data_IF_346000790086
#
_entry.id   IF_346000790086
#
_cell.length_a   1.000
_cell.length_b   1.000
_cell.length_c   1.000
_cell.angle_alpha   90.00
_cell.angle_beta   90.00
_cell.angle_gamma   90.00
#
_symmetry.space_group_name_H-M   'P 1'
#
loop_
_entity.id
_entity.type
_entity.pdbx_description
1 polymer ?
#
# COMPACT_ATOMS: atom_id res chain seq x y z
N UNK A 1 -6.35 11.86 -42.68
CA UNK A 1 -5.77 10.26 -43.55
C UNK A 1 -6.21 9.33 -43.22
N UNK A 2 -6.88 8.28 -42.56
CA UNK A 2 -6.91 6.96 -41.78
C UNK A 2 -5.91 6.35 -42.27
N UNK A 3 -4.90 5.59 -41.98
CA UNK A 3 -3.96 4.49 -42.50
C UNK A 3 -5.00 3.47 -42.84
N UNK A 4 -5.68 2.52 -43.64
CA UNK A 4 -6.11 1.92 -44.01
C UNK A 4 -5.42 0.12 -43.81
N UNK A 5 -3.79 0.31 -43.79
CA UNK A 5 -2.86 -0.81 -43.76
C UNK A 5 -2.89 -1.38 -42.21
N UNK A 6 -3.79 -1.27 -41.49
CA UNK A 6 -4.31 -1.56 -39.93
C UNK A 6 -5.50 -2.29 -40.12
N UNK A 7 -6.31 -2.08 -41.05
CA UNK A 7 -7.46 -2.56 -40.83
C UNK A 7 -7.78 -4.06 -40.90
N UNK A 8 -7.59 -4.96 -39.79
CA UNK A 8 -7.85 -6.46 -39.66
C UNK A 8 -9.53 -7.08 -40.20
N UNK A 9 -9.35 -7.80 -40.81
CA UNK A 9 -10.27 -8.43 -41.68
C UNK A 9 -11.15 -9.17 -40.42
N UNK A 10 -12.25 -8.27 -40.29
CA UNK A 10 -13.21 -9.45 -39.51
C UNK A 10 -13.77 -11.05 -39.58
N UNK A 11 -13.45 -11.75 -38.84
CA UNK A 11 -13.20 -13.30 -39.06
C UNK A 11 -12.00 -13.73 -39.77
N UNK A 12 -10.84 -12.69 -39.47
CA UNK A 12 -9.63 -13.20 -40.05
C UNK A 12 -8.98 -15.13 -40.08
N UNK A 13 -10.24 -15.68 -38.80
CA UNK A 13 -9.56 -16.98 -38.41
C UNK A 13 -10.80 -17.81 -38.46
N UNK A 14 -11.98 -17.62 -39.45
CA UNK A 14 -13.10 -18.53 -39.76
C UNK A 14 -13.01 -19.73 -40.57
N UNK A 15 -11.96 -20.06 -40.19
CA UNK A 15 -11.49 -21.66 -40.29
C UNK A 15 -11.13 -22.32 -39.79
N UNK A 16 -10.90 -21.90 -37.97
CA UNK A 16 -10.92 -21.98 -37.12
C UNK A 16 -12.10 -22.71 -36.54
N UNK A 17 -13.44 -22.37 -37.03
CA UNK A 17 -14.96 -22.48 -36.74
C UNK A 17 -14.99 -23.79 -36.39
N UNK A 18 -14.34 -24.85 -37.40
CA UNK A 18 -14.35 -26.24 -37.45
C UNK A 18 -13.79 -26.97 -36.06
N UNK A 19 -12.38 -26.13 -35.64
CA UNK A 19 -11.48 -26.33 -34.50
C UNK A 19 -12.71 -26.47 -33.36
N UNK A 20 -13.55 -25.22 -33.50
CA UNK A 20 -14.14 -24.46 -32.44
C UNK A 20 -15.29 -25.88 -31.66
N UNK A 21 -16.25 -25.70 -32.96
CA UNK A 21 -17.40 -26.72 -33.15
C UNK A 21 -17.03 -28.16 -33.05
N UNK A 22 -15.90 -28.39 -33.33
CA UNK A 22 -14.87 -29.88 -32.90
C UNK A 22 -14.96 -30.40 -31.53
N UNK A 23 -14.24 -29.28 -30.82
CA UNK A 23 -14.32 -28.97 -29.06
C UNK A 23 -15.30 -29.01 -28.27
N UNK A 24 -16.00 -28.28 -28.98
CA UNK A 24 -17.38 -28.11 -28.10
C UNK A 24 -18.44 -29.30 -28.74
N UNK A 25 -18.11 -29.95 -29.50
CA UNK A 25 -18.89 -31.29 -29.64
C UNK A 25 -18.54 -32.31 -28.54
N UNK A 26 -17.30 -32.46 -28.48
CA UNK A 26 -16.40 -32.96 -27.73
C UNK A 26 -16.97 -32.92 -26.17
N UNK A 27 -16.84 -31.61 -26.01
CA UNK A 27 -17.23 -31.49 -24.49
C UNK A 27 -18.50 -31.21 -24.06
N UNK A 28 -19.36 -31.15 -24.76
CA UNK A 28 -20.98 -31.23 -24.97
C UNK A 28 -21.21 -32.52 -25.38
N UNK A 29 -20.55 -33.70 -25.53
CA UNK A 29 -21.43 -35.04 -25.04
C UNK A 29 -20.69 -35.84 -24.23
N UNK A 30 -22.09 -35.97 -23.29
CA UNK A 30 -21.16 -36.48 -22.05
C UNK A 30 -20.10 -38.13 -22.06
N UNK A 31 -20.49 -38.61 -23.32
CA UNK A 31 -19.85 -40.22 -23.18
C UNK A 31 -18.12 -39.61 -23.90
N UNK A 32 -18.19 -38.51 -24.55
CA UNK A 32 -16.46 -38.83 -25.04
C UNK A 32 -15.81 -37.72 -23.95
N UNK A 33 -16.35 -37.74 -22.94
CA UNK A 33 -15.36 -36.75 -21.88
C UNK A 33 -15.22 -37.53 -20.65
N UNK A 34 -15.51 -38.95 -21.05
CA UNK A 34 -15.41 -40.40 -19.98
C UNK A 34 -13.54 -40.20 -20.10
N UNK A 35 -12.39 -39.80 -20.82
CA UNK A 35 -10.86 -40.27 -21.46
C UNK A 35 -10.08 -39.51 -19.92
N UNK A 36 -10.17 -38.78 -19.14
CA UNK A 36 -9.21 -38.65 -18.10
C UNK A 36 -9.68 -37.79 -16.97
N UNK A 37 -11.09 -36.81 -16.34
CA UNK A 37 -11.50 -36.27 -15.42
C UNK A 37 -12.22 -36.72 -14.87
N UNK A 38 -11.90 -37.64 -14.00
CA UNK A 38 -13.58 -38.38 -13.22
C UNK A 38 -14.05 -37.44 -12.59
N UNK A 39 -15.00 -37.10 -12.53
CA UNK A 39 -16.71 -36.46 -11.54
C UNK A 39 -15.75 -36.45 -10.33
N UNK A 40 -16.50 -37.79 -9.95
CA UNK A 40 -16.62 -38.01 -8.33
C UNK A 40 -15.14 -37.52 -7.60
N UNK A 41 -14.00 -37.49 -8.68
CA UNK A 41 -12.29 -37.38 -7.81
C UNK A 41 -12.97 -35.57 -8.10
N UNK A 42 -13.36 -34.51 -8.56
CA UNK A 42 -13.32 -33.89 -8.52
C UNK A 42 -14.63 -33.06 -7.57
N UNK A 43 -15.59 -33.53 -7.56
CA UNK A 43 -16.62 -33.30 -6.70
C UNK A 43 -16.35 -33.62 -5.35
N UNK A 44 -15.27 -34.46 -5.23
CA UNK A 44 -14.32 -34.96 -4.12
C UNK A 44 -13.64 -33.67 -3.61
N UNK A 45 -12.73 -32.92 -4.31
CA UNK A 45 -11.94 -32.02 -3.78
C UNK A 45 -12.59 -30.65 -3.80
N UNK A 46 -13.68 -30.88 -4.40
CA UNK A 46 -14.68 -29.64 -4.25
C UNK A 46 -15.30 -29.24 -3.17
N UNK A 47 -15.56 -30.46 -2.52
CA UNK A 47 -16.25 -30.98 -1.08
C UNK A 47 -15.32 -30.74 0.24
N UNK A 48 -13.76 -31.06 0.08
CA UNK A 48 -12.58 -30.78 0.71
C UNK A 48 -11.90 -29.84 0.39
N UNK A 49 -11.91 -28.26 -0.90
CA UNK A 49 -11.77 -27.19 -0.71
C UNK A 49 -12.93 -26.60 -1.18
N UNK A 50 -13.86 -26.07 -0.38
CA UNK A 50 -14.94 -25.05 -0.97
C UNK A 50 -14.70 -24.14 -1.89
N UNK A 51 -15.16 -23.18 -2.94
CA UNK A 51 -14.46 -22.88 -3.88
C UNK A 51 -14.80 -21.09 -2.42
N UNK A 52 -14.07 -20.52 -2.56
CA UNK A 52 -14.08 -19.09 -1.74
C UNK A 52 -15.34 -18.37 -2.31
N UNK A 53 -16.10 -17.62 -1.18
CA UNK A 53 -17.24 -16.94 -1.45
C UNK A 53 -16.48 -15.65 -1.30
N UNK A 54 -16.50 -14.93 -2.22
CA UNK A 54 -16.29 -13.62 -2.13
C UNK A 54 -17.35 -12.93 -2.33
N UNK A 55 -17.38 -11.96 -1.10
CA UNK A 55 -18.45 -11.15 -0.64
C UNK A 55 -18.78 -10.07 -1.13
N UNK A 56 -19.97 -9.46 -1.18
CA UNK A 56 -20.48 -8.22 -2.48
C UNK A 56 -19.43 -7.25 -1.90
N UNK A 57 -19.47 -7.12 -0.71
CA UNK A 57 -18.42 -5.98 -0.10
C UNK A 57 -17.23 -6.24 -0.51
N UNK A 58 -16.34 -7.05 -0.88
CA UNK A 58 -15.19 -7.46 -1.50
C UNK A 58 -14.99 -6.95 -3.06
N UNK A 59 -16.20 -7.51 -3.53
CA UNK A 59 -16.53 -6.75 -4.91
C UNK A 59 -16.81 -5.08 -5.26
N UNK A 60 -16.48 -4.30 -4.14
CA UNK A 60 -16.68 -2.89 -4.33
C UNK A 60 -17.79 -2.45 -4.86
N UNK A 61 -18.61 -3.16 -5.00
CA UNK A 61 -20.13 -2.55 -6.00
C UNK A 61 -21.25 -1.91 -5.50
N UNK A 62 -20.70 -1.36 -4.10
CA UNK A 62 -21.39 -0.26 -3.29
C UNK A 62 -21.62 0.94 -3.82
N UNK A 63 -22.12 1.44 -5.11
CA UNK A 63 -22.00 3.02 -5.72
C UNK A 63 -21.15 3.04 -6.57
N UNK A 64 -21.91 3.25 -7.95
CA UNK A 64 -21.19 3.50 -8.84
C UNK A 64 -20.24 4.72 -9.46
N UNK A 65 -19.66 4.99 -8.48
CA UNK A 65 -18.61 6.60 -9.08
C UNK A 65 -17.25 5.81 -8.21
N UNK A 66 -16.82 4.91 -9.04
CA UNK A 66 -14.89 5.05 -8.48
C UNK A 66 -14.29 4.63 -9.38
N UNK A 67 -13.40 5.47 -10.49
CA UNK A 67 -12.09 5.08 -11.11
C UNK A 67 -11.86 3.88 -11.38
N UNK A 68 -12.08 4.07 -12.94
CA UNK A 68 -10.98 2.98 -14.04
C UNK A 68 -9.45 2.89 -12.73
N UNK A 69 -9.92 2.28 -12.33
CA UNK A 69 -8.23 1.32 -11.90
C UNK A 69 -8.22 0.52 -12.85
N UNK A 70 -7.55 0.20 -14.15
CA UNK A 70 -7.23 -0.77 -15.14
C UNK A 70 -7.00 -2.13 -14.32
N UNK A 71 -7.82 -3.02 -14.81
CA UNK A 71 -7.71 -4.02 -14.63
C UNK A 71 -6.18 -4.94 -14.66
N UNK A 72 -5.51 -4.37 -13.41
CA UNK A 72 -3.98 -4.66 -13.37
C UNK A 72 -4.09 -6.21 -13.60
N UNK A 73 -3.45 -6.98 -15.19
CA UNK A 73 -2.94 -7.73 -15.34
C UNK A 73 -2.62 -8.51 -14.02
N UNK A 74 -3.15 -9.60 -13.29
CA UNK A 74 -2.83 -10.65 -12.38
C UNK A 74 -0.92 -11.23 -12.81
N UNK A 75 0.10 -10.72 -13.07
CA UNK A 75 1.90 -10.80 -13.10
C UNK A 75 1.40 -11.76 -11.86
N UNK A 76 2.60 -12.79 -12.00
CA UNK A 76 2.99 -14.16 -11.01
C UNK A 76 3.75 -13.35 -9.80
N UNK A 77 4.05 -12.02 -10.05
CA UNK A 77 4.24 -11.01 -8.85
C UNK A 77 3.73 -10.84 -7.76
N UNK A 78 4.21 -11.04 -6.56
CA UNK A 78 3.31 -10.85 -5.15
C UNK A 78 2.97 -9.01 -4.98
N UNK A 79 1.98 -8.45 -5.73
CA UNK A 79 1.92 -7.33 -5.12
C UNK A 79 1.47 -7.03 -3.49
N UNK A 80 2.87 -6.70 -2.72
CA UNK A 80 2.58 -6.49 -1.48
C UNK A 80 1.52 -4.80 -1.28
N UNK A 81 0.31 -5.06 -1.31
CA UNK A 81 -0.38 -3.66 -0.77
C UNK A 81 -0.53 -4.06 0.76
N UNK A 82 -0.79 -2.67 1.31
CA UNK A 82 -1.00 -2.49 2.07
C UNK A 82 -2.51 -2.18 2.52
N UNK A 83 -3.02 -2.67 3.87
CA UNK A 83 -4.16 -3.15 4.26
C UNK A 83 -5.09 -1.35 3.87
N UNK A 84 -6.36 -0.76 3.52
CA UNK A 84 -6.49 0.07 3.26
C UNK A 84 -6.23 0.88 4.94
N UNK A 85 -6.37 2.24 5.16
CA UNK A 85 -5.67 3.31 5.98
C UNK A 85 -6.77 3.35 6.74
N UNK A 86 -6.71 2.79 8.09
CA UNK A 86 -7.83 3.43 9.21
C UNK A 86 -7.59 4.50 9.32
N UNK A 87 -8.91 4.80 9.82
CA UNK A 87 -9.34 6.77 10.34
C UNK A 87 -8.42 6.91 11.63
N UNK A 88 -7.78 6.11 12.10
CA UNK A 88 -6.56 6.27 13.33
C UNK A 88 -5.79 6.43 12.68
N UNK A 89 -5.35 5.84 11.58
CA UNK A 89 -4.24 6.12 11.34
C UNK A 89 -3.97 7.39 10.04
N UNK A 90 -4.99 8.01 9.73
CA UNK A 90 -5.15 9.14 9.40
C UNK A 90 -4.85 10.06 10.16
N UNK A 91 -5.23 10.07 11.52
CA UNK A 91 -5.24 10.93 12.53
C UNK A 91 -4.33 11.16 13.03
N UNK A 92 -3.02 9.99 12.72
CA UNK A 92 -1.84 10.03 13.22
C UNK A 92 -1.08 10.53 12.10
N UNK A 93 -0.97 10.59 11.04
CA UNK A 93 -0.61 11.46 10.35
C UNK A 93 -0.55 12.40 10.00
N UNK A 94 -2.21 13.12 10.31
CA UNK A 94 -1.73 14.20 10.38
C UNK A 94 -1.33 15.06 11.73
N UNK A 95 -1.47 14.15 12.67
CA UNK A 95 -0.96 14.78 14.13
C UNK A 95 0.64 14.87 13.17
N UNK A 96 1.16 14.02 13.26
CA UNK A 96 3.12 14.22 12.39
C UNK A 96 3.59 15.28 11.58
N UNK A 97 2.02 15.39 10.31
CA UNK A 97 2.24 16.46 9.74
C UNK A 97 2.47 17.74 10.67
N UNK A 98 1.58 17.86 11.43
CA UNK A 98 1.19 19.18 12.50
C UNK A 98 3.28 19.31 13.14
N UNK A 99 3.52 18.11 13.50
CA UNK A 99 4.63 18.08 13.74
C UNK A 99 5.99 18.32 13.66
N UNK A 100 6.14 17.99 12.27
CA UNK A 100 6.64 18.24 11.22
C UNK A 100 6.57 20.17 10.83
N UNK A 101 5.13 20.46 10.44
CA UNK A 101 5.20 21.89 10.20
C UNK A 101 5.32 22.62 11.68
N UNK A 102 5.46 22.38 13.25
CA UNK A 102 6.07 23.23 14.07
C UNK A 102 7.37 22.74 14.10
N UNK A 103 8.36 22.17 14.28
CA UNK A 103 9.79 21.91 13.81
C UNK A 103 9.97 22.81 12.48
N UNK A 104 9.95 22.99 11.53
CA UNK A 104 10.13 23.91 10.67
C UNK A 104 9.82 24.98 10.97
N UNK A 105 8.64 25.70 10.98
CA UNK A 105 8.42 27.04 11.64
C UNK A 105 9.72 27.77 12.80
N UNK A 106 9.65 26.95 13.54
CA UNK A 106 10.97 26.84 14.97
C UNK A 106 12.47 26.87 13.98
N UNK A 107 12.49 25.73 12.96
CA UNK A 107 14.04 25.62 12.38
C UNK A 107 14.27 27.17 11.59
N UNK A 108 13.12 27.32 11.16
CA UNK A 108 13.03 28.76 9.95
C UNK A 108 13.38 29.89 11.01
N UNK A 109 12.95 30.64 12.28
CA UNK A 109 12.67 31.31 13.32
C UNK A 109 14.69 31.42 13.65
N UNK A 110 14.78 30.09 13.73
CA UNK A 110 16.43 29.82 14.06
C UNK A 110 17.21 29.84 12.92
N UNK A 111 16.76 29.68 11.95
CA UNK A 111 17.62 30.05 10.72
C UNK A 111 17.82 31.73 10.49
N UNK A 112 17.07 32.19 10.58
CA UNK A 112 16.70 33.92 10.58
C UNK A 112 17.53 34.20 11.40
N UNK A 113 17.49 33.83 12.85
CA UNK A 113 18.18 34.26 13.89
C UNK A 113 19.56 34.06 14.07
N UNK A 114 20.03 32.84 13.20
CA UNK A 114 21.78 32.67 12.76
C UNK A 114 22.29 33.72 11.83
N UNK A 115 21.01 34.32 10.68
CA UNK A 115 21.83 35.02 9.57
C UNK A 115 22.07 36.62 10.14
N UNK A 116 21.20 36.50 11.54
CA UNK A 116 21.52 37.99 11.75
C UNK A 116 22.28 37.70 13.53
N UNK A 117 22.97 36.82 13.74
CA UNK A 117 23.70 37.08 15.28
C UNK A 117 24.51 35.55 15.39
N UNK A 118 24.60 34.81 14.44
CA UNK A 118 25.64 33.95 14.36
C UNK A 118 25.23 32.81 15.15
N UNK A 119 23.97 32.65 15.40
CA UNK A 119 23.64 31.27 16.52
C UNK A 119 24.29 30.12 16.04
N UNK A 120 23.92 28.68 17.06
CA UNK A 120 24.30 27.34 16.84
C UNK A 120 23.02 26.59 15.54
N UNK A 121 24.04 26.43 14.72
CA UNK A 121 23.86 26.23 13.56
C UNK A 121 23.11 24.43 13.67
N UNK A 122 24.01 23.91 14.71
CA UNK A 122 23.78 22.69 15.54
C UNK A 122 21.75 22.22 15.45
N UNK A 123 21.28 23.45 16.40
CA UNK A 123 20.30 23.47 16.72
C UNK A 123 19.10 23.80 15.27
N UNK A 124 19.39 24.30 14.45
CA UNK A 124 18.91 24.62 12.93
C UNK A 124 18.53 23.12 12.53
N UNK A 125 19.92 22.67 12.38
CA UNK A 125 19.94 20.94 12.32
C UNK A 125 18.98 20.07 12.54
N UNK A 126 19.20 20.02 14.18
CA UNK A 126 18.13 19.10 14.61
C UNK A 126 16.58 19.60 14.42
N UNK A 127 16.57 20.93 14.27
CA UNK A 127 15.05 21.16 13.83
C UNK A 127 14.58 20.45 12.61
N UNK A 128 15.69 20.77 11.87
CA UNK A 128 15.22 20.41 10.49
C UNK A 128 15.10 18.73 10.08
N UNK A 129 16.16 18.10 10.62
CA UNK A 129 16.01 16.67 11.21
C UNK A 129 15.13 15.94 11.46
N UNK A 130 14.80 16.79 12.77
CA UNK A 130 13.23 16.51 13.44
C UNK A 130 11.80 16.28 12.46
N UNK A 131 12.17 17.62 11.34
CA UNK A 131 10.87 17.66 10.67
C UNK A 131 11.46 16.21 9.61
N UNK A 132 12.43 15.97 9.13
CA UNK A 132 12.52 14.93 8.07
C UNK A 132 12.12 13.75 8.71
N UNK A 133 12.40 13.68 10.10
CA UNK A 133 12.18 12.38 10.37
C UNK A 133 10.50 11.95 10.74
N UNK A 134 9.80 13.08 10.85
CA UNK A 134 8.19 12.80 10.95
C UNK A 134 7.73 12.93 9.94
N UNK A 135 8.46 13.19 8.78
CA UNK A 135 7.56 13.47 7.34
C UNK A 135 8.15 11.41 6.83
N UNK A 136 9.34 11.60 6.99
CA UNK A 136 9.65 10.04 6.60
C UNK A 136 8.79 9.08 7.86
N UNK A 137 8.35 9.20 9.01
CA UNK A 137 7.29 8.34 9.21
C UNK A 137 5.80 8.86 8.61
N UNK A 138 5.34 9.57 8.18
CA UNK A 138 4.48 9.85 7.71
C UNK A 138 4.53 9.34 5.96
N UNK A 139 5.70 9.02 5.41
CA UNK A 139 6.06 8.17 3.67
C UNK A 139 5.68 6.57 4.31
N UNK A 140 6.59 5.98 5.44
CA UNK A 140 6.51 4.77 6.03
C UNK A 140 5.00 4.33 6.24
N UNK A 141 3.98 4.83 6.21
CA UNK A 141 2.72 4.86 6.90
C UNK A 141 2.15 4.31 5.68
N UNK A 142 2.42 5.37 4.67
CA UNK A 142 1.85 5.35 3.43
C UNK A 142 1.87 4.71 2.34
N UNK A 143 3.40 4.06 2.25
CA UNK A 143 4.24 3.60 1.21
C UNK A 143 4.64 2.14 1.81
N UNK A 144 4.47 1.33 1.21
CA UNK A 144 4.52 -0.57 1.57
C UNK A 144 6.27 -0.86 1.05
N UNK A 145 7.01 -0.60 2.43
CA UNK A 145 8.21 -0.74 2.46
C UNK A 145 9.11 -1.78 2.88
N UNK A 146 9.98 -2.51 2.45
CA UNK A 146 10.70 -4.05 2.87
C UNK A 146 11.17 -3.25 4.37
N UNK A 147 11.36 -4.07 5.57
CA UNK A 147 12.03 -3.38 6.87
C UNK A 147 10.90 -2.57 7.35
N UNK A 148 9.77 -1.89 7.44
CA UNK A 148 9.40 -1.06 7.56
C UNK A 148 9.31 -1.10 9.16
N UNK A 149 9.05 -1.46 10.05
CA UNK A 149 9.10 -1.81 11.84
C UNK A 149 10.32 -1.06 11.61
N UNK A 150 11.56 -1.70 11.33
CA UNK A 150 13.09 -1.47 11.59
C UNK A 150 12.84 -0.10 11.77
N UNK A 151 13.25 0.54 10.19
CA UNK A 151 12.93 2.26 9.67
C UNK A 151 11.82 3.09 10.13
N UNK A 152 10.84 2.32 10.83
CA UNK A 152 10.14 3.62 11.81
C UNK A 152 10.43 3.45 12.93
N UNK A 153 11.05 2.15 13.91
CA UNK A 153 11.81 2.75 14.98
C UNK A 153 12.97 3.51 14.71
N UNK A 154 14.02 3.04 13.97
CA UNK A 154 14.94 4.72 13.78
C UNK A 154 14.38 5.63 13.71
N UNK A 155 13.41 6.18 12.81
CA UNK A 155 12.73 7.48 12.95
C UNK A 155 11.86 7.32 14.07
N UNK A 156 11.42 7.00 14.93
CA UNK A 156 11.20 7.13 16.17
C UNK A 156 12.45 7.92 17.44
N UNK A 157 13.27 6.63 16.90
CA UNK A 157 14.81 7.21 18.16
C UNK A 157 14.90 8.56 17.52
N UNK A 158 15.33 8.80 16.43
CA UNK A 158 15.74 10.09 15.74
C UNK A 158 15.19 11.13 15.90
N UNK A 159 13.48 11.40 15.87
CA UNK A 159 12.72 12.03 16.97
C UNK A 159 13.16 12.45 17.69
N UNK A 160 12.91 10.79 19.07
CA UNK A 160 13.40 11.16 20.67
C UNK A 160 14.79 12.09 20.63
N UNK A 161 15.72 11.79 20.06
CA UNK A 161 17.27 12.41 19.69
C UNK A 161 17.26 13.69 19.90
N UNK A 162 16.30 14.15 18.50
CA UNK A 162 16.29 15.63 18.00
C UNK A 162 15.61 16.26 19.34
N UNK A 163 14.86 15.92 19.80
CA UNK A 163 13.68 16.08 20.40
C UNK A 163 14.75 16.58 22.13
N UNK A 164 15.53 15.66 22.79
CA UNK A 164 16.32 15.53 23.85
C UNK A 164 17.50 16.87 23.24
N UNK A 165 17.99 16.93 22.32
CA UNK A 165 18.42 17.74 21.97
C UNK A 165 18.26 19.54 21.84
N UNK A 166 17.25 19.51 21.89
CA UNK A 166 16.33 20.57 21.60
C UNK A 166 15.80 20.92 23.17
N UNK A 167 16.02 20.49 24.26
CA UNK A 167 14.73 20.05 25.23
C UNK A 167 15.38 21.74 26.40
N UNK A 168 15.71 22.32 25.99
CA UNK A 168 16.79 23.94 26.70
C UNK A 168 15.58 24.69 25.65
N UNK A 169 15.08 24.88 24.34
CA UNK A 169 14.56 25.51 23.50
C UNK A 169 13.05 25.36 23.59
N UNK A 170 12.69 23.73 24.40
CA UNK A 170 11.38 23.61 23.89
C UNK A 170 10.77 23.33 25.40
N UNK A 171 9.43 23.64 25.57
CA UNK A 171 8.62 23.18 26.84
C UNK A 171 8.22 22.17 27.03
N UNK A 172 8.59 21.35 27.90
CA UNK A 172 8.16 20.07 28.96
C UNK A 172 6.94 19.33 27.70
N UNK A 173 5.86 20.54 27.62
CA UNK A 173 4.88 19.77 27.19
C UNK A 173 4.91 19.32 25.71
N UNK A 174 5.35 20.51 25.04
CA UNK A 174 5.62 20.32 23.45
C UNK A 174 6.66 19.16 23.55
N UNK A 175 8.15 19.15 24.38
CA UNK A 175 8.89 17.67 23.99
C UNK A 175 7.39 16.04 24.15
N UNK A 176 6.68 16.69 25.42
CA UNK A 176 5.71 15.16 25.77
C UNK A 176 4.86 15.00 24.57
N UNK A 177 4.22 15.98 23.63
CA UNK A 177 3.67 15.92 22.27
C UNK A 177 4.30 15.49 21.11
N UNK A 178 5.43 15.90 20.67
CA UNK A 178 6.28 15.01 20.02
C UNK A 178 6.69 14.07 19.84
N UNK A 179 7.12 12.94 21.33
CA UNK A 179 7.21 11.89 21.24
C UNK A 179 5.99 11.05 21.78
N UNK A 180 5.16 11.50 21.97
CA UNK A 180 4.12 10.71 21.79
C UNK A 180 3.29 10.52 20.41
N UNK A 181 3.51 11.48 19.65
CA UNK A 181 2.65 11.40 18.28
C UNK A 181 4.12 10.51 17.47
N UNK A 182 5.18 10.77 17.95
CA UNK A 182 6.12 9.46 17.11
C UNK A 182 6.06 8.28 17.68
N UNK A 183 5.72 7.87 18.65
CA UNK A 183 5.19 6.72 19.61
C UNK A 183 3.78 6.33 18.61
N UNK A 184 2.61 7.45 18.92
CA UNK A 184 1.74 6.58 18.47
C UNK A 184 1.74 6.17 16.57
N UNK A 185 2.41 6.90 15.82
CA UNK A 185 2.83 6.99 14.12
C UNK A 185 3.52 5.96 14.33
N UNK A 186 4.27 5.28 15.37
CA UNK A 186 5.39 3.92 14.56
C UNK A 186 4.25 2.97 15.28
N UNK A 187 3.20 3.10 16.52
CA UNK A 187 2.29 1.67 16.97
C UNK A 187 1.65 1.65 15.53
N UNK A 188 0.69 2.80 15.03
CA UNK A 188 -0.10 2.87 13.52
C UNK A 188 1.12 2.16 12.71
N UNK A 189 2.12 1.96 12.06
CA UNK A 189 3.04 1.65 11.08
C UNK A 189 2.76 0.31 11.88
N UNK A 190 3.51 -0.45 12.70
CA UNK A 190 3.04 -1.36 13.38
C UNK A 190 1.68 -2.28 13.68
N UNK A 191 0.98 -1.62 13.86
CA UNK A 191 -0.34 -2.65 13.57
C UNK A 191 -1.14 -3.03 12.33
N UNK A 192 -0.88 -1.52 10.77
CA UNK A 192 -1.28 -1.66 9.71
C UNK A 192 -0.61 -3.14 9.09
N UNK A 193 -1.14 -4.41 9.16
CA UNK A 193 -0.38 -5.46 8.21
C UNK A 193 -0.14 -5.38 6.83
N UNK A 194 0.56 -5.54 6.66
CA UNK A 194 1.33 -6.43 4.86
C UNK A 194 -0.23 -7.29 4.74
N UNK A 195 -0.65 -6.91 3.69
CA UNK A 195 -1.97 -7.90 3.16
C UNK A 195 -0.80 -9.19 2.87
N UNK A 196 -1.66 -10.50 3.30
CA UNK A 196 -0.87 -11.60 3.58
C UNK A 196 -1.39 -11.82 1.91
N UNK A 197 -0.64 -12.67 1.23
CA UNK A 197 -0.48 -13.02 -0.08
C UNK A 197 -1.40 -14.07 -0.24
N UNK A 198 -2.53 -13.79 -1.16
CA UNK A 198 -3.78 -14.78 -1.59
C UNK A 198 -2.98 -15.88 -1.37
N UNK A 199 -3.52 -17.11 -0.97
CA UNK A 199 -2.77 -18.35 -0.73
C UNK A 199 -2.81 -18.51 -2.56
N UNK A 200 -1.26 -19.11 -2.92
CA UNK A 200 -1.18 -19.34 -4.34
C UNK A 200 -1.73 -20.64 -4.64
N UNK A 201 -3.03 -20.18 -5.77
CA UNK A 201 -3.70 -21.89 -5.93
C UNK A 201 -2.38 -22.01 -7.82
N UNK A 202 -1.13 -22.43 -7.46
CA UNK A 202 -0.67 -23.15 -8.72
C UNK A 202 -2.04 -23.79 -8.58
N UNK A 203 -2.17 -24.32 -9.78
CA UNK A 203 -2.94 -25.08 -10.56
C UNK A 203 -1.32 -25.26 -11.90
#
# INVERSE_FOLDING_TARGET
MVHINTAIRPYSFIEFDNFIQKTKQRFNNPRSLSTKMNLADMQTEIRLRPPHQISLQELGLENGVRHKKDTEYKGIAPHQRLEPVTPTGLISCLLSLLCAGLNLIRGFHALESLLQNDDDVSCIIAFFLGTAACLYQCYLFVYSTSWRNMKSFLAFGLICLCNMYLHELRNLWQLFFHVTVGAFTTLQIRLRRMQSKSPDYNV
#
